data_IF_915658884756
#
_entry.id   IF_915658884756
#
_cell.length_a   1.000
_cell.length_b   1.000
_cell.length_c   1.000
_cell.angle_alpha   90.00
_cell.angle_beta   90.00
_cell.angle_gamma   90.00
#
_symmetry.space_group_name_H-M   'P 1'
#
loop_
_entity.id
_entity.type
_entity.pdbx_description
1 polymer ?
#
# COMPACT_ATOMS: atom_id res chain seq x y z
N UNK A 1 -8.23 41.80 34.62
CA UNK A 1 -7.55 42.11 34.13
C UNK A 1 -5.98 41.14 33.63
N UNK A 2 -5.44 41.02 34.97
CA UNK A 2 -4.02 40.02 34.93
C UNK A 2 -4.50 38.52 33.83
N UNK A 3 -5.25 37.87 34.35
CA UNK A 3 -5.79 36.70 33.84
C UNK A 3 -6.30 36.87 32.43
N UNK A 4 -6.44 38.07 31.46
CA UNK A 4 -7.05 38.01 30.31
C UNK A 4 -5.42 38.00 29.40
N UNK A 5 -4.10 38.50 29.85
CA UNK A 5 -2.86 38.97 28.98
C UNK A 5 -2.00 37.70 29.20
N UNK A 6 -2.51 37.20 30.46
CA UNK A 6 -1.83 35.24 30.82
C UNK A 6 -2.79 34.36 30.33
N UNK A 7 -3.66 34.25 29.28
CA UNK A 7 -4.24 33.65 27.86
C UNK A 7 -3.64 33.88 26.70
N UNK A 8 -3.62 35.25 26.62
CA UNK A 8 -2.98 35.85 25.55
C UNK A 8 -1.75 35.40 25.46
N UNK A 9 -0.55 35.33 26.32
CA UNK A 9 0.40 35.12 26.44
C UNK A 9 0.68 33.58 25.98
N UNK A 10 0.12 32.65 27.20
CA UNK A 10 -0.35 31.29 26.57
C UNK A 10 -0.79 31.29 25.06
N UNK A 11 -1.44 31.55 24.63
CA UNK A 11 -2.30 31.18 23.24
C UNK A 11 -0.97 31.71 22.23
N UNK A 12 -0.34 32.56 22.38
CA UNK A 12 0.72 33.35 21.42
C UNK A 12 2.29 32.26 21.48
N UNK A 13 2.23 31.46 22.75
CA UNK A 13 3.27 30.52 22.83
C UNK A 13 3.08 29.19 22.26
N UNK A 14 1.58 28.26 22.80
CA UNK A 14 1.45 27.12 21.86
C UNK A 14 0.83 26.93 21.06
N UNK A 15 -0.05 28.44 20.23
CA UNK A 15 -0.52 28.07 18.74
C UNK A 15 0.98 27.85 17.70
N UNK A 16 1.69 28.75 18.11
CA UNK A 16 3.12 28.17 17.05
C UNK A 16 3.50 26.72 17.38
N UNK A 17 3.98 26.06 18.26
CA UNK A 17 3.87 25.08 18.79
C UNK A 17 3.55 23.69 18.14
N UNK A 18 2.09 23.98 17.68
CA UNK A 18 1.02 23.20 17.46
C UNK A 18 1.04 23.14 15.74
N UNK A 19 1.71 24.60 15.00
CA UNK A 19 1.52 24.81 13.45
C UNK A 19 2.85 24.12 13.35
N UNK A 20 3.50 24.18 13.79
CA UNK A 20 5.09 23.49 13.99
C UNK A 20 5.38 21.98 14.13
N UNK A 21 4.45 21.34 14.86
CA UNK A 21 3.64 19.98 15.34
C UNK A 21 3.62 19.40 13.87
N UNK A 22 2.65 20.26 13.20
CA UNK A 22 1.71 19.54 12.39
C UNK A 22 2.37 20.06 10.76
N UNK A 23 3.12 20.56 10.83
CA UNK A 23 4.10 20.93 9.66
C UNK A 23 5.10 19.96 9.33
N UNK A 24 5.93 19.43 10.95
CA UNK A 24 6.37 17.95 10.94
C UNK A 24 6.03 16.80 10.40
N UNK A 25 5.18 16.68 11.15
CA UNK A 25 4.01 15.48 10.15
C UNK A 25 3.55 15.83 9.02
N UNK A 26 3.17 16.29 9.00
CA UNK A 26 2.60 16.79 6.73
C UNK A 26 3.98 16.29 6.37
N UNK A 27 5.37 17.08 6.67
CA UNK A 27 6.70 16.33 5.52
C UNK A 27 6.78 14.92 5.82
N UNK A 28 6.71 13.97 7.26
CA UNK A 28 6.51 12.70 6.89
C UNK A 28 6.18 12.47 6.15
N UNK A 29 4.77 12.18 6.01
CA UNK A 29 3.80 11.90 5.68
C UNK A 29 4.05 11.83 4.02
N UNK A 30 4.45 12.95 3.57
CA UNK A 30 5.16 13.33 2.35
C UNK A 30 6.13 12.58 1.56
N UNK A 31 6.88 12.56 3.04
CA UNK A 31 8.43 11.35 2.50
C UNK A 31 8.21 10.54 2.22
N UNK A 32 7.07 9.74 3.17
CA UNK A 32 6.58 8.27 3.29
C UNK A 32 5.77 7.90 1.92
N UNK A 33 4.89 8.90 1.57
CA UNK A 33 4.77 8.91 0.24
C UNK A 33 5.58 8.75 -0.81
N UNK A 34 6.33 9.66 -0.72
CA UNK A 34 7.43 9.31 -1.62
C UNK A 34 8.38 8.02 -1.76
N UNK A 35 8.58 7.23 -0.92
CA UNK A 35 9.38 5.87 -0.30
C UNK A 35 8.53 4.89 -1.23
N UNK A 36 6.96 4.95 -0.80
CA UNK A 36 6.36 4.04 -1.28
C UNK A 36 5.51 4.29 -2.75
N UNK A 37 5.21 5.24 -2.95
CA UNK A 37 4.30 5.74 -4.29
C UNK A 37 4.93 4.64 -5.95
N UNK A 38 6.35 4.64 -5.98
CA UNK A 38 6.98 4.39 -7.06
C UNK A 38 7.95 3.20 -6.94
N UNK A 39 7.99 2.13 -7.87
CA UNK A 39 8.92 0.97 -7.84
C UNK A 39 10.53 1.67 -7.83
N UNK A 40 11.87 1.68 -7.14
CA UNK A 40 12.71 1.60 -7.49
C UNK A 40 13.48 0.16 -8.15
N UNK A 41 14.33 0.75 -9.54
CA UNK A 41 14.70 -0.44 -10.26
C UNK A 41 16.23 -0.25 -10.02
N UNK A 42 16.79 -1.52 -10.19
CA UNK A 42 18.37 -1.54 -10.07
C UNK A 42 18.97 -0.91 -11.73
N UNK A 43 18.34 -0.39 -12.15
CA UNK A 43 19.17 0.38 -13.38
C UNK A 43 19.05 2.19 -12.89
N UNK A 44 18.53 2.89 -11.46
CA UNK A 44 18.86 3.52 -10.83
C UNK A 44 17.69 4.40 -11.60
N UNK A 45 16.28 3.95 -12.24
CA UNK A 45 15.14 4.32 -12.77
C UNK A 45 13.93 4.21 -11.43
N UNK A 46 13.08 5.46 -11.38
CA UNK A 46 11.74 4.72 -10.46
C UNK A 46 10.62 4.28 -11.69
N UNK A 47 9.50 3.10 -11.89
CA UNK A 47 8.77 3.17 -12.75
C UNK A 47 7.82 4.56 -12.41
N UNK A 48 7.48 4.13 -13.49
CA UNK A 48 5.55 5.30 -13.61
C UNK A 48 4.93 5.02 -12.61
N UNK A 49 4.19 6.48 -12.03
CA UNK A 49 3.18 6.17 -11.20
C UNK A 49 2.00 5.27 -11.69
N UNK A 50 2.03 3.90 -11.17
CA UNK A 50 0.48 3.27 -11.79
C UNK A 50 -0.99 3.34 -10.20
N UNK A 51 -1.96 3.04 -10.83
CA UNK A 51 -3.32 3.18 -9.89
C UNK A 51 -3.99 2.92 -10.88
N UNK A 52 -5.11 1.84 -10.27
CA UNK A 52 -6.49 1.72 -11.04
C UNK A 52 -7.40 3.11 -11.12
N UNK A 53 -7.94 2.85 -12.04
CA UNK A 53 -8.47 4.35 -12.52
C UNK A 53 -10.40 3.80 -13.17
N UNK A 54 -10.54 2.76 -12.18
CA UNK A 54 -11.83 2.05 -12.51
C UNK A 54 -12.71 0.81 -11.45
N UNK A 55 -13.71 0.63 -11.27
CA UNK A 55 -14.03 -0.35 -10.44
C UNK A 55 -13.25 -1.78 -10.52
N UNK A 56 -13.11 -2.22 -8.86
CA UNK A 56 -12.55 -3.41 -9.20
C UNK A 56 -13.02 -4.66 -8.86
N UNK A 57 -12.49 -6.04 -9.41
CA UNK A 57 -13.07 -7.06 -8.76
C UNK A 57 -12.10 -7.77 -8.34
N UNK A 58 -12.35 -8.49 -6.68
CA UNK A 58 -11.04 -9.22 -6.05
C UNK A 58 -11.46 -10.70 -5.86
N UNK A 59 -10.88 -11.64 -6.34
CA UNK A 59 -11.10 -13.30 -5.66
C UNK A 59 -9.90 -13.28 -4.76
N UNK A 60 -10.69 -14.50 -3.76
CA UNK A 60 -9.70 -15.07 -2.82
C UNK A 60 -9.77 -16.79 -3.37
N UNK A 61 -7.91 -17.27 -3.60
CA UNK A 61 -7.55 -18.84 -3.68
C UNK A 61 -6.63 -19.04 -2.79
N UNK A 62 -6.33 -20.53 -2.90
CA UNK A 62 -5.82 -21.17 -2.60
C UNK A 62 -6.69 -22.13 -1.10
N UNK A 63 -5.67 -22.02 0.11
CA UNK A 63 -6.41 -22.40 1.79
C UNK A 63 -7.17 -20.97 1.85
N UNK A 64 -8.58 -21.22 1.65
CA UNK A 64 -9.77 -20.34 2.19
C UNK A 64 -9.94 -20.66 3.62
N UNK A 65 -9.49 -20.98 4.35
CA UNK A 65 -9.61 -21.37 6.01
C UNK A 65 -9.95 -19.88 6.53
N UNK A 66 -11.36 -19.98 7.14
CA UNK A 66 -11.79 -19.18 7.84
C UNK A 66 -11.41 -17.87 8.73
N UNK A 67 -9.81 -18.09 8.93
CA UNK A 67 -9.17 -16.95 9.47
C UNK A 67 -8.64 -16.07 8.56
N UNK A 68 -7.76 -16.72 7.65
CA UNK A 68 -7.23 -15.86 6.45
C UNK A 68 -8.53 -14.68 5.73
N UNK A 69 -9.07 -15.92 5.17
CA UNK A 69 -10.68 -15.08 4.76
C UNK A 69 -11.32 -14.11 5.32
N UNK A 70 -11.62 -14.10 6.51
CA UNK A 70 -11.99 -13.14 7.08
C UNK A 70 -11.20 -11.82 7.15
N UNK A 71 -9.53 -12.47 7.30
CA UNK A 71 -8.72 -10.85 7.49
C UNK A 71 -8.62 -10.48 5.90
N UNK A 72 -8.33 -11.22 5.47
CA UNK A 72 -8.67 -10.59 4.05
C UNK A 72 -9.63 -9.47 3.75
N UNK A 73 -10.90 -10.26 4.12
CA UNK A 73 -12.30 -9.17 3.75
C UNK A 73 -12.11 -8.04 4.65
N UNK A 74 -11.97 -8.26 5.60
CA UNK A 74 -11.13 -7.05 6.91
C UNK A 74 -10.45 -5.90 5.97
N UNK A 75 -9.37 -6.35 5.47
CA UNK A 75 -7.92 -5.42 4.91
C UNK A 75 -8.98 -5.13 3.82
N UNK A 76 -9.82 -5.12 3.14
CA UNK A 76 -10.32 -4.73 1.70
C UNK A 76 -11.48 -4.34 1.84
N UNK A 77 -12.34 -4.45 3.18
CA UNK A 77 -13.13 -3.06 3.19
C UNK A 77 -12.20 -1.62 3.99
N UNK A 78 -11.12 -2.28 5.22
CA UNK A 78 -10.61 -1.33 5.40
C UNK A 78 -10.15 -0.19 4.01
N UNK A 79 -9.41 -0.93 2.48
CA UNK A 79 -9.10 -0.13 1.81
C UNK A 79 -10.78 0.02 1.10
N UNK A 80 -11.34 -0.42 0.99
CA UNK A 80 -12.75 0.47 0.49
C UNK A 80 -13.08 1.78 0.90
N UNK A 81 -12.57 1.90 2.28
CA UNK A 81 -12.84 3.38 2.56
C UNK A 81 -12.31 4.22 1.69
N UNK A 82 -10.90 3.71 1.61
CA UNK A 82 -9.54 4.75 1.24
C UNK A 82 -9.97 5.20 -0.43
N UNK A 83 -10.36 4.13 -1.23
CA UNK A 83 -10.43 4.10 -2.34
C UNK A 83 -11.27 4.39 -3.07
N UNK A 84 -11.51 5.39 -4.25
CA UNK A 84 -12.09 6.13 -4.88
C UNK A 84 -13.03 5.13 -5.68
N UNK A 85 -12.90 3.68 -5.99
CA UNK A 85 -13.68 3.38 -6.87
C UNK A 85 -14.61 2.15 -6.34
N UNK A 86 -15.26 1.41 -6.82
CA UNK A 86 -15.52 0.14 -5.81
C UNK A 86 -15.19 -1.13 -5.80
N UNK A 87 -14.89 -1.67 -4.75
CA UNK A 87 -14.33 -2.87 -5.24
C UNK A 87 -15.50 -3.74 -4.69
N UNK A 88 -15.56 -5.11 -5.38
CA UNK A 88 -16.20 -6.56 -5.37
C UNK A 88 -15.63 -7.69 -5.48
N UNK A 89 -16.33 -8.24 -4.52
CA UNK A 89 -15.90 -9.85 -4.74
C UNK A 89 -16.10 -10.80 -5.89
N UNK A 90 -15.43 -11.39 -6.39
CA UNK A 90 -15.81 -12.21 -7.01
C UNK A 90 -15.60 -13.55 -7.19
N UNK A 91 -16.57 -14.67 -7.18
CA UNK A 91 -15.78 -16.18 -7.05
C UNK A 91 -14.94 -16.81 -8.29
N UNK A 92 -15.27 -15.96 -9.49
CA UNK A 92 -14.68 -16.14 -10.63
C UNK A 92 -13.58 -15.65 -10.72
N UNK A 93 -12.97 -16.55 -10.69
CA UNK A 93 -10.95 -15.73 -11.12
C UNK A 93 -10.85 -15.62 -12.18
N UNK A 94 -11.91 -16.05 -13.17
CA UNK A 94 -11.47 -15.01 -14.71
C UNK A 94 -11.77 -13.93 -14.66
N UNK A 95 -13.06 -13.38 -14.18
CA UNK A 95 -13.28 -12.26 -13.71
C UNK A 95 -12.67 -11.20 -13.23
N UNK A 96 -11.43 -11.57 -12.45
CA UNK A 96 -10.86 -11.37 -11.24
C UNK A 96 -10.02 -10.35 -11.11
N UNK A 97 -9.59 -8.70 -10.87
CA UNK A 97 -8.49 -7.69 -11.61
C UNK A 97 -7.61 -7.85 -10.26
N UNK A 98 -7.94 -8.58 -9.26
CA UNK A 98 -6.80 -9.04 -8.02
C UNK A 98 -7.35 -10.10 -7.21
N UNK A 99 -6.33 -10.81 -7.95
CA UNK A 99 -5.92 -12.09 -7.18
C UNK A 99 -5.19 -11.98 -6.33
N UNK A 100 -6.14 -12.57 -4.89
CA UNK A 100 -5.28 -12.65 -3.64
C UNK A 100 -4.57 -14.28 -3.19
N UNK A 101 -4.43 -14.74 -4.17
CA UNK A 101 -3.51 -16.40 -3.02
C UNK A 101 -2.51 -16.47 -2.22
N UNK A 102 -4.02 -17.34 -1.27
CA UNK A 102 -3.30 -17.81 0.08
C UNK A 102 -3.07 -19.82 -0.02
N UNK A 103 -1.32 -19.71 -0.07
CA UNK A 103 -1.18 -21.21 -0.03
C UNK A 103 0.01 -21.14 -0.65
N UNK A 104 0.64 -22.64 -0.51
CA UNK A 104 2.21 -22.49 -1.28
C UNK A 104 1.81 -21.93 -2.29
N UNK A 105 3.25 -21.31 -2.30
CA UNK A 105 3.75 -21.04 -3.86
C UNK A 105 4.30 -21.96 -5.05
N UNK A 106 4.47 -22.71 -4.87
CA UNK A 106 4.36 -23.86 -6.23
C UNK A 106 2.82 -24.04 -6.66
N UNK A 107 1.78 -24.00 -5.73
CA UNK A 107 0.49 -24.17 -6.08
C UNK A 107 0.42 -22.94 -7.03
N UNK A 108 0.60 -21.50 -6.59
CA UNK A 108 0.55 -19.87 -7.09
C UNK A 108 1.06 -20.40 -8.37
N UNK A 109 2.65 -20.97 -8.43
CA UNK A 109 3.41 -21.13 -9.52
C UNK A 109 2.71 -21.46 -10.80
N UNK A 110 2.17 -22.86 -10.31
CA UNK A 110 1.37 -23.95 -11.38
C UNK A 110 0.27 -23.19 -12.28
N UNK A 111 -0.53 -22.40 -11.21
CA UNK A 111 -2.19 -21.43 -11.52
C UNK A 111 -1.98 -20.21 -12.30
N UNK A 112 -0.85 -19.49 -11.63
CA UNK A 112 -1.04 -17.86 -12.09
C UNK A 112 0.40 -17.34 -12.96
N UNK A 113 1.41 -17.91 -12.80
CA UNK A 113 2.40 -17.39 -13.20
C UNK A 113 3.30 -18.07 -14.89
N UNK A 114 3.83 -17.60 -15.29
CA UNK A 114 4.36 -18.32 -16.96
C UNK A 114 5.24 -19.30 -15.94
N UNK A 115 5.45 -20.37 -17.10
CA UNK A 115 6.17 -21.36 -17.18
C UNK A 115 7.76 -21.66 -16.89
N UNK A 116 7.81 -20.30 -17.32
CA UNK A 116 9.82 -19.70 -17.35
C UNK A 116 9.94 -19.23 -16.34
N UNK A 117 9.36 -18.92 -15.26
CA UNK A 117 9.55 -18.15 -14.20
C UNK A 117 10.03 -19.57 -13.05
N UNK A 118 11.29 -18.96 -12.55
CA UNK A 118 12.03 -19.89 -11.83
C UNK A 118 11.63 -18.90 -10.40
N UNK A 119 11.33 -19.75 -9.30
CA UNK A 119 10.89 -19.04 -7.77
C UNK A 119 12.71 -19.17 -7.05
N UNK A 120 12.96 -18.37 -6.88
CA UNK A 120 13.70 -18.65 -6.18
C UNK A 120 14.09 -19.91 -4.89
N UNK A 121 14.96 -20.83 -4.45
CA UNK A 121 14.83 -21.26 -3.17
C UNK A 121 14.26 -20.71 -1.72
N UNK A 122 13.61 -21.12 -1.32
CA UNK A 122 13.08 -20.56 -0.19
C UNK A 122 11.73 -19.45 -0.26
N UNK A 123 11.43 -18.82 -1.58
CA UNK A 123 10.47 -17.97 -1.73
C UNK A 123 9.26 -18.35 -1.21
N UNK A 124 8.42 -17.75 -0.87
CA UNK A 124 7.13 -17.86 0.15
C UNK A 124 6.12 -16.83 0.03
N UNK A 125 6.56 -15.59 -1.03
CA UNK A 125 5.12 -15.10 -1.57
C UNK A 125 6.04 -14.20 -3.10
N UNK A 126 5.40 -14.25 -3.81
CA UNK A 126 5.19 -13.42 -5.15
C UNK A 126 3.97 -12.50 -4.98
N UNK A 127 5.02 -11.24 -6.15
CA UNK A 127 3.66 -10.15 -6.64
C UNK A 127 3.84 -10.04 -7.91
N UNK A 128 2.86 -10.13 -8.60
CA UNK A 128 2.86 -9.39 -10.09
C UNK A 128 1.77 -8.59 -10.46
N UNK A 129 2.29 -7.89 -11.50
CA UNK A 129 0.79 -6.74 -11.96
C UNK A 129 1.06 -6.95 -13.34
N UNK A 130 0.24 -6.63 -14.05
CA UNK A 130 -0.05 -5.77 -15.62
C UNK A 130 -0.22 -4.26 -15.63
N UNK A 131 -0.20 -3.56 -16.27
CA UNK A 131 -0.91 -2.56 -16.67
C UNK A 131 -0.85 -2.63 -17.94
N UNK A 132 -2.20 -0.88 -18.65
CA UNK A 132 -2.02 -0.77 -19.72
C UNK A 132 -1.01 0.29 -20.29
N UNK A 133 -1.52 0.82 -21.42
CA UNK A 133 -0.41 1.77 -21.81
C UNK A 133 -0.32 2.79 -21.23
N UNK A 134 -1.37 3.75 -20.62
CA UNK A 134 -1.36 4.24 -19.47
C UNK A 134 -1.18 4.42 -18.39
N UNK A 135 -0.67 3.53 -18.23
CA UNK A 135 0.05 2.89 -17.03
C UNK A 135 -0.93 2.18 -15.70
N UNK A 136 -2.22 2.42 -16.60
CA UNK A 136 -3.07 1.84 -15.22
C UNK A 136 -2.82 0.49 -14.96
N UNK A 137 -3.25 0.15 -13.70
CA UNK A 137 -3.41 -0.91 -13.53
C UNK A 137 -4.41 -1.46 -13.76
N UNK A 138 -4.28 -3.10 -14.55
CA UNK A 138 -5.30 -3.60 -15.49
C UNK A 138 -5.02 -5.28 -14.82
N UNK A 139 -4.42 -5.52 -14.04
CA UNK A 139 -4.41 -6.63 -13.16
C UNK A 139 -3.16 -7.08 -11.84
N UNK A 140 -3.70 -7.20 -11.22
CA UNK A 140 -2.51 -7.52 -10.01
C UNK A 140 -2.89 -9.07 -9.56
N UNK A 141 -1.61 -9.68 -9.15
CA UNK A 141 -2.10 -11.32 -8.53
C UNK A 141 -0.66 -11.46 -7.52
N UNK A 142 -0.70 -11.64 -6.05
CA UNK A 142 -0.11 -12.03 -5.21
C UNK A 142 -0.42 -13.29 -4.51
N UNK A 143 0.48 -13.97 -4.06
CA UNK A 143 0.54 -15.08 -3.25
C UNK A 143 1.60 -15.15 -1.79
N UNK A 144 0.66 -15.26 -0.91
CA UNK A 144 1.35 -15.51 0.78
C UNK A 144 1.09 -16.36 0.76
N UNK A 145 2.52 -17.56 1.55
CA UNK A 145 2.46 -18.69 1.13
C UNK A 145 2.06 -19.12 2.87
N UNK A 146 0.75 -19.30 3.01
CA UNK A 146 0.52 -19.46 4.25
C UNK A 146 0.55 -21.27 4.93
N UNK A 147 0.88 -22.15 3.92
CA UNK A 147 0.70 -23.32 4.54
C UNK A 147 2.52 -23.74 4.91
N UNK A 148 3.25 -23.00 4.46
CA UNK A 148 4.94 -23.53 4.49
C UNK A 148 5.36 -22.23 6.10
N UNK A 149 4.59 -21.19 5.86
CA UNK A 149 4.70 -19.97 7.03
C UNK A 149 3.90 -20.18 8.02
N UNK A 150 4.60 -20.81 9.49
CA UNK A 150 4.03 -20.96 10.50
C UNK A 150 4.33 -19.49 11.35
N UNK A 151 4.43 -18.40 11.02
CA UNK A 151 4.30 -17.60 11.47
C UNK A 151 3.63 -16.14 10.94
N UNK A 152 2.32 -16.34 12.30
CA UNK A 152 0.98 -15.00 11.66
C UNK A 152 0.84 -14.02 11.61
N UNK A 153 2.61 -13.09 12.24
CA UNK A 153 2.74 -11.99 11.98
C UNK A 153 3.32 -11.73 10.99
N UNK A 154 3.91 -12.60 10.19
CA UNK A 154 4.78 -12.38 8.96
C UNK A 154 3.98 -12.79 8.07
N UNK A 155 3.12 -13.43 8.16
CA UNK A 155 2.03 -13.78 7.08
C UNK A 155 1.09 -12.51 7.02
N UNK A 156 0.35 -12.00 7.76
CA UNK A 156 0.01 -10.60 8.16
C UNK A 156 0.72 -9.34 7.48
N UNK A 157 1.75 -9.12 7.81
CA UNK A 157 2.63 -8.08 7.07
C UNK A 157 2.82 -8.29 5.76
N UNK A 158 2.62 -9.92 4.96
CA UNK A 158 2.84 -9.91 3.65
C UNK A 158 2.05 -9.19 3.22
N UNK A 159 0.76 -9.73 3.75
CA UNK A 159 -1.07 -9.72 3.15
C UNK A 159 -1.03 -8.35 3.36
N UNK A 160 -0.76 -7.47 4.29
CA UNK A 160 -0.79 -6.41 4.15
C UNK A 160 -0.23 -5.41 3.65
N UNK A 161 0.95 -5.61 2.82
CA UNK A 161 1.90 -4.73 2.12
C UNK A 161 1.39 -5.03 1.01
N UNK A 162 1.30 -6.94 0.27
CA UNK A 162 0.69 -6.57 -0.71
C UNK A 162 -0.77 -6.13 -1.14
N UNK A 163 -1.42 -6.26 -0.65
CA UNK A 163 -2.67 -5.23 -0.42
C UNK A 163 -2.31 -4.13 -1.08
N UNK A 164 -1.60 -3.16 -0.23
CA UNK A 164 -1.36 -1.93 -0.62
C UNK A 164 -0.25 -1.47 -1.81
N UNK A 165 0.76 -2.80 -2.36
CA UNK A 165 1.29 -2.84 -3.21
C UNK A 165 0.58 -3.44 -4.83
N UNK A 166 -0.99 -3.73 -3.97
CA UNK A 166 -1.97 -4.38 -5.55
C UNK A 166 -2.52 -3.19 -5.51
N UNK A 167 -2.72 -2.15 -5.01
CA UNK A 167 -3.37 -0.89 -4.99
C UNK A 167 -2.50 0.24 -5.70
N UNK A 168 -1.25 0.42 -5.97
CA UNK A 168 0.00 0.82 -6.59
C UNK A 168 0.64 1.68 -5.47
N UNK A 169 0.79 1.39 -4.23
CA UNK A 169 2.10 1.76 -3.82
C UNK A 169 3.47 0.93 -4.02
N UNK A 170 4.05 0.75 -4.78
CA UNK A 170 4.96 -0.13 -5.20
C UNK A 170 6.61 -0.23 -4.64
N UNK A 171 6.75 1.25 -4.07
CA UNK A 171 8.13 1.06 -3.25
C UNK A 171 8.22 0.49 -2.05
N UNK A 172 9.05 0.99 -1.41
CA UNK A 172 9.61 0.48 0.35
C UNK A 172 10.42 1.85 0.58
N UNK A 173 9.78 1.69 2.77
CA UNK A 173 10.02 2.49 3.05
C UNK A 173 11.23 2.15 4.47
N UNK A 174 12.00 3.05 5.17
CA UNK A 174 13.07 2.80 5.87
C UNK A 174 12.69 2.88 7.33
N UNK A 175 11.12 3.08 7.13
CA UNK A 175 10.69 3.40 8.39
C UNK A 175 9.79 2.21 8.77
N UNK A 176 10.44 1.43 10.27
CA UNK A 176 10.41 0.26 10.34
C UNK A 176 8.82 0.39 11.33
N UNK A 177 7.91 1.29 11.09
CA UNK A 177 6.48 0.71 11.67
C UNK A 177 6.09 0.78 10.36
N UNK A 178 6.22 0.93 9.15
CA UNK A 178 5.42 0.57 8.03
C UNK A 178 5.41 -0.83 7.42
N UNK A 179 4.35 -0.87 7.08
CA UNK A 179 4.75 -2.57 6.55
C UNK A 179 5.72 -2.45 4.40
N UNK A 180 5.54 -1.21 4.76
CA UNK A 180 7.00 -1.17 3.16
C UNK A 180 8.03 -1.22 3.85
N UNK A 181 8.20 -1.30 4.88
CA UNK A 181 9.87 -1.57 5.48
C UNK A 181 10.18 -2.80 5.19
N UNK A 182 11.42 -2.84 4.70
CA UNK A 182 12.09 -4.35 3.76
C UNK A 182 12.02 -5.52 4.71
N UNK A 183 12.15 -5.26 6.10
CA UNK A 183 12.05 -6.52 7.05
C UNK A 183 10.78 -6.76 7.82
N UNK A 184 10.64 -7.89 8.35
CA UNK A 184 9.35 -8.35 9.28
C UNK A 184 9.81 -7.51 10.63
N UNK A 185 9.03 -7.08 11.24
CA UNK A 185 9.18 -6.82 12.67
C UNK A 185 8.03 -6.70 13.48
N UNK A 186 8.37 -7.44 14.62
CA UNK A 186 6.86 -6.73 15.51
C UNK A 186 6.58 -5.78 15.21
N UNK A 187 5.09 -5.31 15.47
CA UNK A 187 4.64 -3.69 15.11
C UNK A 187 4.56 -3.34 13.72
N UNK A 188 4.87 -4.16 12.65
CA UNK A 188 4.36 -3.70 11.29
C UNK A 188 4.12 -4.66 10.76
N UNK A 189 3.24 -5.60 11.30
CA UNK A 189 2.12 -6.33 10.73
C UNK A 189 0.74 -6.29 10.68
N UNK A 190 0.64 -4.55 10.30
CA UNK A 190 -0.52 -3.72 10.19
C UNK A 190 -0.20 -2.18 9.90
N UNK A 191 -1.44 -1.80 8.57
CA UNK A 191 -0.76 -0.79 8.31
C UNK A 191 -0.73 0.45 9.38
N UNK A 192 0.47 1.20 9.40
CA UNK A 192 0.53 2.39 10.37
C UNK A 192 0.10 3.40 9.56
N UNK A 193 -0.36 4.82 10.54
CA UNK A 193 -1.19 5.84 10.00
C UNK A 193 -0.52 6.52 8.49
N UNK A 194 0.87 6.62 8.66
CA UNK A 194 1.12 7.08 7.35
C UNK A 194 1.36 6.01 6.12
N UNK A 195 0.99 4.65 6.10
CA UNK A 195 0.73 3.86 5.07
C UNK A 195 -1.15 4.03 4.64
N UNK A 196 -1.73 4.24 5.78
CA UNK A 196 -3.32 4.64 4.96
C UNK A 196 -3.16 5.97 4.63
N UNK A 197 -2.06 7.17 5.46
CA UNK A 197 -2.14 8.38 4.49
C UNK A 197 -1.33 8.46 2.98
N UNK A 198 -0.66 7.53 2.89
CA UNK A 198 0.28 7.28 1.07
C UNK A 198 -1.01 6.76 0.56
N UNK A 199 -1.77 5.98 1.15
CA UNK A 199 -2.78 5.46 -0.18
C UNK A 199 -3.71 6.52 -0.29
N UNK A 200 -4.23 7.65 0.65
CA UNK A 200 -5.48 8.16 0.34
C UNK A 200 -4.55 9.15 -0.61
N UNK A 201 -3.69 9.60 -0.03
CA UNK A 201 -2.72 10.65 -1.18
C UNK A 201 -2.63 9.99 -2.58
N UNK A 202 -2.36 9.29 -2.83
CA UNK A 202 -1.90 8.26 -3.94
C UNK A 202 -3.40 8.32 -5.10
N UNK A 203 -4.65 8.77 -4.33
CA UNK A 203 -5.86 8.39 -4.66
C UNK A 203 -6.19 9.34 -4.74
N UNK A 204 -6.14 10.65 -4.41
CA UNK A 204 -6.10 12.09 -5.21
C UNK A 204 -6.26 12.38 -6.49
N UNK A 205 -6.88 13.47 -6.66
CA UNK A 205 -7.40 13.67 -7.71
C UNK A 205 -5.83 14.40 -8.87
N UNK A 206 -5.15 14.89 -7.84
CA UNK A 206 -3.63 15.79 -8.00
C UNK A 206 -3.00 14.74 -8.77
N UNK A 207 -2.54 13.14 -8.37
CA UNK A 207 -2.13 12.42 -9.06
C UNK A 207 -2.51 11.35 -10.32
N UNK A 208 -2.06 11.31 -10.79
CA UNK A 208 -2.86 10.47 -12.18
C UNK A 208 -1.79 9.19 -12.47
N UNK A 209 -1.92 8.40 -12.83
CA UNK A 209 -1.00 7.23 -13.37
C UNK A 209 -0.45 7.53 -14.56
N UNK A 210 0.80 7.15 -14.96
CA UNK A 210 2.09 7.60 -15.59
C UNK A 210 2.90 8.87 -15.24
N UNK A 211 2.75 9.35 -14.09
CA UNK A 211 3.60 10.82 -13.73
C UNK A 211 5.06 9.99 -13.20
N UNK A 212 5.99 10.54 -13.96
CA UNK A 212 7.46 10.63 -13.43
C UNK A 212 7.52 11.05 -11.96
N UNK A 213 8.55 10.43 -11.53
CA UNK A 213 9.25 10.55 -10.25
C UNK A 213 9.16 12.25 -10.06
N UNK A 214 9.52 13.23 -10.94
CA UNK A 214 9.71 13.98 -10.42
C UNK A 214 8.44 14.81 -11.07
N UNK A 215 7.51 14.76 -11.86
CA UNK A 215 6.09 15.22 -11.30
C UNK A 215 5.17 14.88 -10.05
N UNK A 216 5.78 13.97 -9.65
CA UNK A 216 5.06 13.07 -8.19
C UNK A 216 5.46 14.10 -7.32
N UNK A 217 6.76 14.56 -7.30
CA UNK A 217 7.69 15.28 -6.04
C UNK A 217 6.83 17.03 -6.71
N UNK A 218 6.89 17.43 -7.75
CA UNK A 218 5.83 18.97 -7.62
C UNK A 218 4.86 18.36 -6.98
N UNK A 219 4.05 17.58 -7.44
CA UNK A 219 2.68 17.90 -7.02
C UNK A 219 2.38 17.71 -5.38
N UNK A 220 3.20 16.65 -5.05
CA UNK A 220 3.22 16.66 -3.44
C UNK A 220 3.59 17.31 -2.75
N UNK A 221 4.73 18.35 -3.09
CA UNK A 221 5.49 19.70 -2.16
C UNK A 221 3.93 20.44 -1.98
N UNK A 222 3.62 20.90 -2.87
CA UNK A 222 2.34 21.93 -2.90
C UNK A 222 0.75 21.18 -2.27
N UNK A 223 0.38 19.88 -2.55
CA UNK A 223 -0.85 19.44 -2.16
C UNK A 223 -0.75 19.49 -0.70
N UNK A 224 -1.71 20.34 0.05
CA UNK A 224 -2.27 20.56 1.41
C UNK A 224 -2.48 19.25 1.80
N UNK A 225 -2.26 18.72 3.13
CA UNK A 225 -2.50 17.62 3.78
C UNK A 225 -3.52 17.82 4.81
N UNK A 226 -4.83 17.22 4.74
CA UNK A 226 -5.86 17.51 5.48
C UNK A 226 -5.75 16.34 7.18
N UNK A 227 -5.15 16.62 7.70
CA UNK A 227 -4.32 15.36 8.86
C UNK A 227 -5.20 15.55 10.12
#
# INVERSE_FOLDING_TARGET
MKSSIAIFLFLILVIPQCVFAQSKKEIRYKQHYMDVNQRFYNNGQYSPLMKWNRDIKYTVAGNMDSYWNKRVVKIMDDVQELFPYRITFTSDKEEADLVIFLGNIQAYKLHYLSRDIELQEGSNNWFSFYQDNQNNLNFVSFCVDVESIDIRDFESYLMHRFILKGFGLMGYSDDTDSVFFNDWMPGNDRWSRKDIVALKIHYSEAFKSGMSREQVEDVIRLLPLSL
#
